data_IF_622950178204
#
_entry.id   IF_622950178204
#
_cell.length_a   1.000
_cell.length_b   1.000
_cell.length_c   1.000
_cell.angle_alpha   90.00
_cell.angle_beta   90.00
_cell.angle_gamma   90.00
#
_symmetry.space_group_name_H-M   'P 1'
#
loop_
_entity.id
_entity.type
_entity.pdbx_description
1 polymer ?
#
# COMPACT_ATOMS: atom_id res chain seq x y z
N UNK A 1 -9.56 0.30 19.45
CA UNK A 1 -9.86 1.72 18.71
C UNK A 1 -11.66 1.56 18.73
N UNK A 2 -11.71 2.09 20.38
CA UNK A 2 -13.62 2.10 21.21
C UNK A 2 -13.58 3.55 21.66
N UNK A 3 -14.29 4.16 21.12
CA UNK A 3 -14.94 5.57 21.25
C UNK A 3 -16.15 5.43 22.42
N UNK A 4 -15.65 5.60 23.92
CA UNK A 4 -16.46 5.88 25.15
C UNK A 4 -16.91 7.56 25.07
N UNK A 5 -17.86 7.58 25.12
CA UNK A 5 -18.76 8.90 25.10
C UNK A 5 -18.77 8.42 26.38
N UNK A 6 -18.26 9.84 27.22
CA UNK A 6 -18.50 9.82 28.72
C UNK A 6 -19.75 11.09 28.62
N UNK A 7 -20.30 11.02 29.69
CA UNK A 7 -21.76 11.51 29.81
C UNK A 7 -20.91 12.47 30.88
N UNK A 8 -21.12 14.41 30.83
CA UNK A 8 -20.93 15.31 31.40
C UNK A 8 -22.05 15.48 32.27
N UNK A 9 -21.36 15.02 33.81
CA UNK A 9 -21.94 15.68 34.94
C UNK A 9 -21.08 16.67 35.81
N UNK A 10 -21.08 17.36 35.72
CA UNK A 10 -20.29 18.57 36.26
C UNK A 10 -20.59 19.15 37.87
N UNK A 11 -20.50 18.63 38.97
CA UNK A 11 -19.80 19.20 39.68
C UNK A 11 -18.62 19.52 40.77
N UNK A 12 -18.15 20.75 40.79
CA UNK A 12 -17.25 21.66 40.72
C UNK A 12 -16.20 20.85 41.84
N UNK A 13 -14.70 20.77 41.41
CA UNK A 13 -13.60 20.68 42.01
C UNK A 13 -12.49 21.02 41.62
N UNK A 14 -11.76 22.22 41.63
CA UNK A 14 -10.83 22.92 41.29
C UNK A 14 -9.85 21.96 41.30
N UNK A 15 -9.49 21.53 39.86
CA UNK A 15 -8.26 20.84 38.89
C UNK A 15 -7.19 21.83 38.93
N UNK A 16 -6.57 21.99 39.27
CA UNK A 16 -5.13 23.16 38.84
C UNK A 16 -4.68 21.96 37.63
N UNK A 17 -4.93 23.12 36.39
CA UNK A 17 -4.60 22.48 34.95
C UNK A 17 -3.36 22.23 34.95
N UNK A 18 -2.78 20.64 35.45
CA UNK A 18 -0.64 20.91 35.06
C UNK A 18 -1.56 19.79 33.51
N UNK A 19 -1.17 21.19 32.68
CA UNK A 19 -0.97 20.80 31.16
C UNK A 19 0.33 20.30 30.78
N UNK A 20 -0.23 18.83 30.82
CA UNK A 20 1.00 17.93 29.82
C UNK A 20 1.65 18.71 28.50
N UNK A 21 2.91 18.74 28.59
CA UNK A 21 3.22 19.66 27.50
C UNK A 21 3.92 18.25 26.25
N UNK A 22 2.63 18.17 25.92
CA UNK A 22 2.85 17.13 24.53
C UNK A 22 3.67 17.88 23.31
N UNK A 23 5.01 18.12 22.94
CA UNK A 23 5.38 18.50 22.34
C UNK A 23 4.92 17.12 20.85
N UNK A 24 3.94 17.15 20.61
CA UNK A 24 3.27 16.71 19.54
C UNK A 24 4.10 16.95 18.48
N UNK A 25 4.85 17.15 18.32
CA UNK A 25 5.71 17.36 16.82
C UNK A 25 4.43 16.55 15.45
N UNK A 26 3.64 17.55 15.07
CA UNK A 26 3.28 16.64 13.73
C UNK A 26 4.31 16.73 12.90
N UNK A 27 5.13 15.42 12.66
CA UNK A 27 5.64 15.05 11.74
C UNK A 27 4.92 15.05 10.00
N UNK A 28 4.86 15.66 9.14
CA UNK A 28 4.37 15.76 8.11
C UNK A 28 4.76 13.96 7.21
N UNK A 29 3.73 13.66 7.10
CA UNK A 29 4.07 12.35 6.90
C UNK A 29 3.39 12.15 4.67
N UNK A 30 4.39 11.59 4.14
CA UNK A 30 3.75 11.61 2.97
C UNK A 30 3.10 10.32 2.65
N UNK A 31 2.56 10.06 1.86
CA UNK A 31 2.41 9.13 0.85
C UNK A 31 3.32 8.12 0.35
N UNK A 32 3.57 7.06 0.43
CA UNK A 32 4.18 6.23 -0.63
C UNK A 32 3.98 6.22 -1.90
N UNK A 33 5.28 5.94 -2.84
CA UNK A 33 5.01 5.94 -4.45
C UNK A 33 5.76 4.77 -5.11
N UNK A 34 4.71 3.91 -5.76
CA UNK A 34 5.21 2.83 -7.34
C UNK A 34 5.98 3.68 -8.06
N UNK A 35 6.82 2.68 -8.52
CA UNK A 35 7.65 2.73 -9.80
C UNK A 35 7.59 1.57 -10.26
N UNK A 36 7.50 1.30 -12.02
CA UNK A 36 7.49 0.40 -12.59
C UNK A 36 6.40 -0.38 -12.88
N UNK A 37 5.39 -0.26 -12.36
CA UNK A 37 3.85 -0.91 -12.42
C UNK A 37 3.53 -0.61 -13.80
N UNK A 38 3.31 -1.21 -14.44
CA UNK A 38 2.61 -0.92 -15.96
C UNK A 38 1.99 -2.21 -16.54
N UNK A 39 1.33 -2.11 -17.43
CA UNK A 39 0.46 -3.17 -17.99
C UNK A 39 1.37 -4.20 -18.71
N UNK A 40 1.00 -4.95 -19.02
CA UNK A 40 1.99 -6.05 -19.69
C UNK A 40 1.35 -7.36 -20.59
N UNK A 41 1.88 -7.64 -21.07
CA UNK A 41 1.34 -8.85 -22.58
C UNK A 41 2.78 -10.01 -22.39
N UNK A 42 2.12 -11.03 -22.26
CA UNK A 42 2.99 -12.59 -21.92
C UNK A 42 2.24 -13.28 -22.89
N UNK A 43 3.20 -14.45 -23.29
CA UNK A 43 2.48 -15.28 -23.97
C UNK A 43 1.97 -16.43 -22.83
N UNK A 44 1.16 -18.00 -23.42
CA UNK A 44 0.85 -18.64 -22.63
C UNK A 44 2.19 -19.34 -22.13
N UNK A 45 2.06 -19.86 -21.20
CA UNK A 45 3.43 -20.70 -20.50
C UNK A 45 4.57 -19.55 -20.13
N UNK A 46 4.66 -18.61 -20.57
CA UNK A 46 5.93 -17.76 -20.41
C UNK A 46 5.85 -17.74 -18.55
N UNK A 47 6.96 -17.27 -18.35
CA UNK A 47 7.29 -17.39 -16.48
C UNK A 47 7.17 -15.83 -16.43
N UNK A 48 6.14 -15.78 -15.29
CA UNK A 48 6.33 -14.08 -14.68
C UNK A 48 6.21 -13.79 -13.08
N UNK A 49 7.50 -12.48 -13.38
CA UNK A 49 7.40 -12.29 -11.96
C UNK A 49 6.57 -10.86 -11.74
N UNK A 50 5.79 -10.95 -10.84
CA UNK A 50 5.13 -9.70 -10.65
C UNK A 50 5.74 -8.86 -9.79
N UNK A 51 6.96 -8.81 -9.40
CA UNK A 51 7.66 -8.00 -8.65
C UNK A 51 9.08 -7.68 -9.29
N UNK A 52 9.31 -8.11 -10.31
CA UNK A 52 10.18 -7.84 -11.70
C UNK A 52 10.28 -6.09 -11.92
N UNK A 53 10.89 -5.34 -11.80
CA UNK A 53 11.10 -3.26 -11.74
C UNK A 53 10.30 -3.02 -11.40
N UNK A 54 9.27 -3.38 -9.88
CA UNK A 54 8.64 -2.96 -9.29
C UNK A 54 9.31 -2.58 -8.26
N UNK A 55 9.41 -1.18 -7.74
CA UNK A 55 10.03 -0.33 -6.93
C UNK A 55 8.54 0.67 -6.16
N UNK A 56 8.88 0.86 -4.32
CA UNK A 56 8.36 1.57 -3.75
C UNK A 56 9.29 2.60 -2.95
N UNK A 57 9.05 3.42 -2.79
CA UNK A 57 9.47 5.05 -2.52
C UNK A 57 8.69 5.87 -2.27
N UNK A 58 9.01 6.01 -0.37
CA UNK A 58 8.62 7.31 0.61
C UNK A 58 9.74 7.96 0.62
N UNK A 59 9.35 9.46 0.85
CA UNK A 59 10.09 10.53 1.06
C UNK A 59 10.71 10.55 2.55
N UNK A 60 10.04 10.10 3.70
CA UNK A 60 10.42 10.40 4.88
C UNK A 60 11.13 8.89 5.71
N UNK A 61 10.13 7.29 4.72
CA UNK A 61 10.96 6.20 5.25
C UNK A 61 12.26 5.82 3.98
N UNK A 62 12.24 6.54 3.12
CA UNK A 62 12.88 5.72 1.60
C UNK A 62 12.66 4.86 1.11
N UNK A 63 13.92 3.95 0.83
CA UNK A 63 13.28 2.85 0.08
C UNK A 63 12.10 1.72 0.95
N UNK A 64 11.07 1.47 0.09
CA UNK A 64 10.03 0.59 0.79
C UNK A 64 9.55 -0.57 -0.30
N UNK A 65 10.60 -0.81 -1.19
CA UNK A 65 10.66 -2.20 -2.05
C UNK A 65 10.30 -3.32 -1.67
N UNK A 66 10.74 -3.58 -0.54
CA UNK A 66 10.42 -5.38 0.32
C UNK A 66 9.30 -4.78 0.81
N UNK A 67 8.59 -4.12 1.20
CA UNK A 67 7.49 -4.12 1.90
C UNK A 67 6.42 -4.06 0.95
N UNK A 68 6.54 -4.06 -0.37
CA UNK A 68 5.19 -4.34 -1.41
C UNK A 68 4.69 -5.92 -1.38
N UNK A 69 3.49 -5.48 -1.11
CA UNK A 69 2.40 -6.68 -1.26
C UNK A 69 1.88 -6.45 -2.38
N UNK A 70 1.37 -7.88 -3.09
CA UNK A 70 0.84 -8.07 -4.29
C UNK A 70 -0.28 -9.07 -3.95
N UNK A 71 -1.09 -8.77 -4.30
CA UNK A 71 -2.61 -9.53 -4.14
C UNK A 71 -2.81 -9.60 -5.48
N UNK A 72 -4.11 -10.84 -6.14
CA UNK A 72 -4.28 -11.40 -7.01
C UNK A 72 -3.49 -12.95 -7.55
N UNK A 73 -4.13 -13.06 -8.57
CA UNK A 73 -3.33 -14.60 -9.03
C UNK A 73 -3.56 -14.56 -10.59
N UNK A 74 -2.89 -14.99 -11.58
CA UNK A 74 -1.88 -14.96 -12.58
C UNK A 74 -2.47 -16.78 -13.10
N UNK A 75 -2.88 -16.79 -13.91
CA UNK A 75 -2.59 -18.66 -14.82
C UNK A 75 -2.12 -17.79 -15.92
N UNK A 76 -0.71 -18.21 -16.07
CA UNK A 76 -0.17 -18.18 -17.11
C UNK A 76 -0.10 -19.17 -18.40
N UNK A 77 -1.11 -20.77 -17.57
CA UNK A 77 -1.16 -21.32 -18.66
C UNK A 77 -2.18 -21.25 -19.90
N UNK A 78 -3.24 -20.22 -19.03
CA UNK A 78 -4.59 -20.11 -19.70
C UNK A 78 -4.36 -18.30 -20.48
N UNK A 79 -5.12 -18.39 -21.55
CA UNK A 79 -5.38 -17.01 -22.22
C UNK A 79 -6.05 -16.27 -21.50
N UNK A 80 -6.07 -15.03 -21.15
CA UNK A 80 -6.92 -14.12 -20.30
C UNK A 80 -6.29 -12.94 -20.04
N UNK A 81 -7.36 -12.36 -19.23
CA UNK A 81 -6.93 -11.10 -18.78
C UNK A 81 -6.74 -11.43 -17.11
N UNK A 82 -5.76 -10.48 -16.40
CA UNK A 82 -5.47 -10.71 -15.07
C UNK A 82 -5.14 -9.39 -14.49
N UNK A 83 -5.60 -9.63 -13.14
CA UNK A 83 -5.38 -8.21 -12.69
C UNK A 83 -4.48 -8.35 -11.23
N UNK A 84 -3.45 -7.35 -11.51
CA UNK A 84 -2.40 -7.48 -9.41
C UNK A 84 -3.16 -6.39 -9.43
N UNK A 85 -3.14 -6.37 -7.86
CA UNK A 85 -2.89 -5.40 -7.18
C UNK A 85 -1.36 -5.05 -6.57
N UNK A 86 -1.17 -3.96 -6.07
CA UNK A 86 0.09 -3.97 -4.99
C UNK A 86 -0.18 -2.97 -4.45
N UNK A 87 0.15 -3.30 -2.87
CA UNK A 87 0.13 -2.43 -2.21
C UNK A 87 1.55 -2.37 -1.60
N UNK A 88 1.81 -0.79 -0.75
CA UNK A 88 2.77 -0.83 0.03
C UNK A 88 2.63 0.42 1.17
N UNK A 89 2.61 0.19 2.73
CA UNK A 89 2.61 0.82 4.09
C UNK A 89 3.88 1.51 4.06
N UNK A 90 4.20 2.87 4.53
CA UNK A 90 5.17 3.48 5.24
C UNK A 90 5.14 3.11 6.49
N UNK A 91 6.09 3.20 7.60
CA UNK A 91 5.93 3.63 8.82
C UNK A 91 5.15 4.26 10.08
N UNK A 92 4.62 5.41 9.67
CA UNK A 92 3.51 6.18 10.06
C UNK A 92 1.85 6.13 9.08
N UNK A 93 1.78 4.48 8.97
CA UNK A 93 0.68 4.35 8.58
C UNK A 93 0.14 4.58 7.21
N UNK A 94 0.58 5.64 6.06
CA UNK A 94 -0.04 6.21 5.22
C UNK A 94 0.11 4.61 4.20
N UNK A 95 -0.60 4.71 3.25
CA UNK A 95 -0.53 3.17 2.45
C UNK A 95 -1.20 3.60 0.35
N UNK A 96 -0.20 3.46 -0.16
CA UNK A 96 -0.68 3.82 -1.33
C UNK A 96 -1.01 1.99 -2.32
N UNK A 97 -1.98 2.25 -2.75
CA UNK A 97 -2.24 1.13 -3.84
C UNK A 97 -2.22 1.16 -5.61
N UNK A 98 -2.07 0.37 -6.45
CA UNK A 98 -1.78 0.23 -8.11
C UNK A 98 -1.95 -1.04 -8.19
N UNK A 99 -2.81 -0.98 -9.42
CA UNK A 99 -3.21 -1.64 -10.09
C UNK A 99 -2.62 -2.01 -11.38
N UNK A 100 -1.99 -3.42 -12.05
CA UNK A 100 -1.57 -3.92 -13.36
C UNK A 100 -2.26 -4.80 -13.58
N UNK A 101 -2.62 -4.45 -15.22
CA UNK A 101 -3.19 -5.66 -15.88
C UNK A 101 -2.15 -6.64 -16.68
N UNK A 102 -2.00 -7.60 -16.81
CA UNK A 102 -1.59 -8.52 -17.21
C UNK A 102 -2.44 -9.28 -18.53
N UNK A 103 -2.33 -9.41 -19.93
CA UNK A 103 -3.08 -10.24 -21.25
C UNK A 103 -1.93 -10.92 -21.01
N UNK A 104 -2.60 -12.27 -20.99
CA UNK A 104 -2.03 -13.96 -21.59
C UNK A 104 -2.45 -13.89 -22.50
N UNK A 105 -1.49 -14.09 -23.95
CA UNK A 105 -2.07 -13.94 -25.39
C UNK A 105 -1.47 -15.46 -25.60
N UNK A 106 -1.91 -16.53 -26.75
CA UNK A 106 -2.00 -17.32 -27.43
C UNK A 106 -0.10 -17.16 -27.91
N UNK A 107 0.22 -18.01 -27.95
CA UNK A 107 2.02 -18.30 -28.40
C UNK A 107 1.45 -17.73 -30.31
N UNK A 108 2.40 -17.13 -30.73
CA UNK A 108 2.49 -17.26 -32.45
C UNK A 108 2.98 -18.81 -32.60
N UNK A 109 2.20 -19.40 -33.70
CA UNK A 109 2.17 -20.74 -34.09
C UNK A 109 3.79 -20.62 -35.20
N UNK A 110 4.85 -21.78 -34.32
CA UNK A 110 5.94 -21.72 -35.34
C UNK A 110 5.81 -22.59 -35.92
#
# INVERSE_FOLDING_TARGET
MNKLLQSLSAIGVSATLVTPHLNAEATTNTIPSFKGIKDSVIQVGEKYNPLEGVTAFDKEDGDLTDKIKVNGHIDTSKQGTYELQYQVADSDGAIETSSRVIKVVDAPLK
#
